data_IF_303528529847
#
_entry.id   IF_303528529847
#
_cell.length_a   1.000
_cell.length_b   1.000
_cell.length_c   1.000
_cell.angle_alpha   90.00
_cell.angle_beta   90.00
_cell.angle_gamma   90.00
#
_symmetry.space_group_name_H-M   'P 1'
#
loop_
_entity.id
_entity.type
_entity.pdbx_description
1 polymer ?
#
# COMPACT_ATOMS: atom_id res chain seq x y z
N UNK A 1 -9.88 26.46 4.21
CA UNK A 1 -10.44 26.13 3.07
C UNK A 1 -9.21 26.58 1.92
N UNK A 2 -9.23 25.77 1.06
CA UNK A 2 -8.39 26.26 0.06
C UNK A 2 -9.36 27.13 -0.71
N UNK A 3 -9.36 28.10 -1.47
CA UNK A 3 -10.26 29.02 -2.78
C UNK A 3 -9.23 29.16 -3.22
N UNK A 4 -8.85 27.88 -4.67
CA UNK A 4 -8.42 27.75 -5.73
C UNK A 4 -8.96 28.17 -7.26
N UNK A 5 -8.33 29.00 -8.08
CA UNK A 5 -8.72 29.25 -9.10
C UNK A 5 -7.66 29.31 -10.40
N UNK A 6 -8.29 28.83 -11.38
CA UNK A 6 -7.64 28.74 -12.90
C UNK A 6 -7.57 27.62 -13.48
N UNK A 7 -6.44 27.60 -14.75
CA UNK A 7 -6.32 26.12 -14.67
C UNK A 7 -5.99 25.63 -14.56
N UNK A 8 -6.19 23.99 -14.77
CA UNK A 8 -6.07 22.75 -14.49
C UNK A 8 -4.50 22.70 -14.02
N UNK A 9 -3.63 23.41 -15.18
CA UNK A 9 -2.41 22.72 -14.46
C UNK A 9 -2.23 24.31 -13.18
N UNK A 10 -2.68 25.12 -13.17
CA UNK A 10 -2.34 26.70 -12.27
C UNK A 10 -3.14 26.16 -11.01
N UNK A 11 -4.61 25.27 -11.07
CA UNK A 11 -4.64 24.69 -9.64
C UNK A 11 -3.52 23.21 -9.53
N UNK A 12 -3.16 22.49 -9.95
CA UNK A 12 -2.29 21.43 -9.85
C UNK A 12 -1.43 22.55 -8.93
N UNK A 13 -0.35 23.07 -9.75
CA UNK A 13 0.88 23.45 -9.11
C UNK A 13 0.28 24.37 -7.89
N UNK A 14 -0.98 25.00 -8.00
CA UNK A 14 -1.05 26.01 -6.68
C UNK A 14 -1.70 24.87 -5.34
N UNK A 15 -1.63 23.54 -5.32
CA UNK A 15 -2.17 22.64 -4.60
C UNK A 15 -0.63 22.09 -3.95
N UNK A 16 0.56 21.71 -4.78
CA UNK A 16 1.36 21.60 -4.44
C UNK A 16 2.03 22.60 -3.48
N UNK A 17 2.59 24.12 -4.17
CA UNK A 17 2.81 25.33 -3.51
C UNK A 17 2.35 25.28 -1.70
N UNK A 18 0.96 25.10 -1.89
CA UNK A 18 0.18 25.02 -0.67
C UNK A 18 0.98 23.96 0.19
N UNK A 19 0.98 22.48 0.02
CA UNK A 19 1.92 21.95 0.80
C UNK A 19 3.31 22.38 1.10
N UNK A 20 4.22 22.76 0.24
CA UNK A 20 4.89 23.07 0.42
C UNK A 20 5.27 24.54 1.35
N UNK A 21 4.66 25.49 1.35
CA UNK A 21 4.25 26.41 2.15
C UNK A 21 3.73 25.82 3.92
N UNK A 22 2.23 25.40 3.76
CA UNK A 22 1.85 25.11 4.66
C UNK A 22 2.16 23.78 5.77
N UNK A 23 2.70 22.69 5.24
CA UNK A 23 2.80 22.08 6.25
C UNK A 23 4.65 21.27 6.13
N UNK A 24 4.62 20.99 7.77
CA UNK A 24 5.90 19.85 7.75
C UNK A 24 6.38 19.00 7.57
N UNK A 25 7.39 18.71 6.66
CA UNK A 25 8.00 16.97 6.56
C UNK A 25 8.70 16.43 7.65
N UNK A 26 8.00 15.86 7.98
CA UNK A 26 8.40 15.54 9.54
C UNK A 26 9.25 13.79 9.57
N UNK A 27 9.54 13.37 8.43
CA UNK A 27 10.20 11.70 7.89
C UNK A 27 11.50 11.84 9.08
N UNK A 28 12.55 13.22 9.37
CA UNK A 28 13.50 12.81 9.61
C UNK A 28 13.23 13.63 11.49
N UNK A 29 12.39 13.59 11.39
CA UNK A 29 12.23 14.30 12.85
C UNK A 29 11.49 13.92 13.99
N UNK A 30 12.83 13.41 14.94
CA UNK A 30 12.24 12.69 16.36
C UNK A 30 11.44 12.49 16.97
N UNK A 31 10.28 13.79 16.75
CA UNK A 31 9.18 14.60 17.92
C UNK A 31 7.94 13.89 17.43
N UNK A 32 7.86 13.03 16.44
CA UNK A 32 6.55 12.52 15.70
C UNK A 32 6.30 11.27 15.84
N UNK A 33 5.99 10.52 17.05
CA UNK A 33 6.13 9.50 16.94
C UNK A 33 4.93 8.48 16.10
N UNK A 34 3.91 9.28 15.62
CA UNK A 34 2.76 9.29 14.57
C UNK A 34 2.84 9.77 13.49
N UNK A 35 3.59 10.18 12.54
CA UNK A 35 4.13 10.61 11.21
C UNK A 35 3.46 9.45 10.41
N UNK A 36 4.05 8.05 10.93
CA UNK A 36 3.86 6.89 9.81
C UNK A 36 2.46 6.14 10.11
N UNK A 37 1.86 6.66 10.88
CA UNK A 37 0.17 5.97 10.64
C UNK A 37 -0.31 5.95 10.01
N UNK A 38 -0.56 7.09 8.99
CA UNK A 38 -1.60 7.22 7.93
C UNK A 38 -0.43 6.41 6.82
N UNK A 39 0.17 6.09 6.46
CA UNK A 39 1.23 4.61 5.33
C UNK A 39 1.08 3.53 6.50
N UNK A 40 1.10 3.43 7.22
CA UNK A 40 1.51 1.96 7.95
C UNK A 40 0.07 1.09 8.26
N UNK A 41 -0.90 2.00 8.41
CA UNK A 41 -2.32 1.41 8.62
C UNK A 41 -3.23 1.49 7.05
N UNK A 42 -3.00 2.06 6.65
CA UNK A 42 -3.21 2.37 5.14
C UNK A 42 -3.18 0.89 4.57
N UNK A 43 -1.65 0.56 4.66
CA UNK A 43 -1.29 -0.30 3.45
C UNK A 43 -1.68 -2.24 3.84
N UNK A 44 -2.07 -1.65 5.07
CA UNK A 44 -3.03 -3.24 4.70
C UNK A 44 -4.51 -3.07 5.62
N UNK A 45 -4.87 -1.96 5.73
CA UNK A 45 -6.49 -1.58 5.69
C UNK A 45 -6.79 -0.13 5.04
N UNK A 46 -6.67 -0.19 3.53
CA UNK A 46 -6.94 0.97 2.66
C UNK A 46 -8.21 1.79 3.51
N UNK A 47 -8.10 3.03 3.56
CA UNK A 47 -9.14 4.02 4.07
C UNK A 47 -9.15 3.81 5.52
N UNK A 48 -8.49 3.32 6.18
CA UNK A 48 -8.80 3.34 7.94
C UNK A 48 -8.22 4.80 8.76
N UNK A 49 -7.26 4.99 7.58
CA UNK A 49 -6.68 6.38 7.96
C UNK A 49 -6.92 7.89 6.75
N UNK A 50 -7.93 8.18 6.71
CA UNK A 50 -8.35 8.87 5.50
C UNK A 50 -7.38 10.42 5.29
N UNK A 51 -7.52 11.19 4.13
CA UNK A 51 -6.64 12.45 3.71
C UNK A 51 -7.33 13.01 4.70
N UNK A 52 -9.06 13.11 4.87
CA UNK A 52 -9.56 13.84 6.19
C UNK A 52 -9.03 14.07 7.28
N UNK A 53 -8.55 12.21 8.05
CA UNK A 53 -8.25 12.54 9.30
C UNK A 53 -6.46 13.11 9.01
N UNK A 54 -5.65 12.87 8.22
CA UNK A 54 -4.23 14.00 8.05
C UNK A 54 -4.50 15.09 8.03
N UNK A 55 -5.41 15.41 7.72
CA UNK A 55 -5.72 17.36 7.83
C UNK A 55 -5.80 17.57 9.86
N UNK A 56 -7.15 16.98 10.15
CA UNK A 56 -7.33 16.94 11.19
C UNK A 56 -6.52 16.92 12.08
N UNK A 57 -5.52 15.61 12.14
CA UNK A 57 -5.27 14.75 13.48
C UNK A 57 -3.76 15.18 13.49
N UNK A 58 -3.18 14.88 12.27
CA UNK A 58 -1.72 16.02 12.12
C UNK A 58 -1.35 17.00 12.34
N UNK A 59 -1.96 17.18 13.01
CA UNK A 59 -1.55 18.97 13.00
C UNK A 59 -0.78 19.67 14.44
N UNK A 60 -0.01 20.01 13.95
CA UNK A 60 1.37 20.56 15.13
C UNK A 60 1.51 22.08 15.08
N UNK A 61 1.37 22.95 16.39
CA UNK A 61 1.48 24.49 15.83
C UNK A 61 0.65 25.10 14.78
N UNK A 62 -0.15 25.17 14.45
CA UNK A 62 -0.96 24.97 13.30
C UNK A 62 -0.41 24.27 11.66
N UNK A 63 0.23 23.99 11.53
CA UNK A 63 0.74 23.20 10.56
C UNK A 63 0.65 21.65 10.22
N UNK A 64 -0.22 21.54 9.17
CA UNK A 64 0.06 20.18 8.61
C UNK A 64 1.58 19.49 9.25
N UNK A 65 1.27 18.25 9.51
CA UNK A 65 3.07 17.46 9.21
C UNK A 65 2.29 16.47 8.54
N UNK A 66 3.78 15.34 8.12
CA UNK A 66 3.55 14.33 7.33
C UNK A 66 4.88 13.75 6.39
N UNK A 67 4.75 12.62 5.98
CA UNK A 67 5.24 12.35 5.40
C UNK A 67 4.93 12.17 3.76
N UNK A 68 5.82 11.89 3.07
CA UNK A 68 5.44 11.29 1.25
C UNK A 68 4.51 10.51 0.70
N UNK A 69 3.78 10.38 1.48
CA UNK A 69 2.23 9.26 1.80
C UNK A 69 1.46 9.99 2.30
N UNK A 70 1.11 10.77 3.11
CA UNK A 70 0.39 12.06 3.59
C UNK A 70 0.36 13.15 2.41
N UNK A 71 1.79 13.95 2.06
CA UNK A 71 1.48 14.78 0.97
C UNK A 71 0.83 14.36 -0.61
N UNK A 72 0.72 12.70 -0.83
CA UNK A 72 0.50 12.33 -1.88
C UNK A 72 -1.23 11.85 -1.71
N UNK A 73 -1.70 11.19 -0.75
CA UNK A 73 -3.02 11.16 -0.27
C UNK A 73 -3.61 12.96 -0.02
N UNK A 74 -3.43 13.58 0.54
CA UNK A 74 -3.99 14.63 0.91
C UNK A 74 -3.86 15.81 -1.36
N UNK A 75 -2.74 15.82 -1.74
CA UNK A 75 -2.72 16.32 -2.51
C UNK A 75 -3.96 15.58 -3.74
N UNK A 76 -3.81 14.02 -3.99
CA UNK A 76 -4.98 13.93 -4.63
C UNK A 76 -6.51 14.06 -4.34
N UNK A 77 -6.42 14.03 -3.00
CA UNK A 77 -7.57 14.42 -2.21
C UNK A 77 -8.31 15.87 -2.39
N UNK A 78 -7.52 16.74 -2.85
CA UNK A 78 -7.70 18.40 -2.86
C UNK A 78 -7.81 18.52 -4.32
N UNK A 79 -7.42 17.73 -5.39
CA UNK A 79 -6.93 18.09 -6.84
C UNK A 79 -8.31 17.13 -7.43
N UNK A 80 -8.85 16.36 -6.79
CA UNK A 80 -10.21 15.78 -7.18
C UNK A 80 -11.02 16.44 -6.80
N UNK A 81 -11.52 16.97 -5.71
CA UNK A 81 -12.33 18.10 -5.42
C UNK A 81 -12.29 19.17 -6.39
N UNK A 82 -11.26 19.61 -6.67
CA UNK A 82 -10.78 20.88 -7.96
C UNK A 82 -11.47 19.92 -9.40
N UNK A 83 -11.50 18.96 -9.75
CA UNK A 83 -12.30 18.33 -10.70
C UNK A 83 -11.07 17.19 -11.79
N UNK A 84 -9.71 17.94 -10.67
CA UNK A 84 -8.55 16.84 -11.99
C UNK A 84 -8.26 15.43 -11.63
N UNK A 85 -7.95 14.87 -12.73
CA UNK A 85 -7.78 13.46 -12.71
C UNK A 85 -6.46 13.04 -11.58
N UNK A 86 -6.68 12.26 -11.02
CA UNK A 86 -5.45 12.39 -10.28
C UNK A 86 -4.80 10.71 -9.86
N UNK A 87 -3.66 10.02 -9.70
CA UNK A 87 -3.13 8.81 -9.34
C UNK A 87 -1.90 9.07 -7.90
N UNK A 88 -1.90 8.13 -7.58
CA UNK A 88 -0.82 7.89 -6.57
C UNK A 88 0.63 7.12 -6.61
N UNK A 89 1.30 7.37 -6.68
CA UNK A 89 2.29 6.36 -7.14
C UNK A 89 3.45 6.10 -5.81
N UNK A 90 4.39 5.23 -6.39
CA UNK A 90 5.46 4.81 -5.52
C UNK A 90 6.46 4.21 -5.77
N UNK A 91 7.59 4.37 -4.97
CA UNK A 91 8.79 3.40 -5.55
C UNK A 91 8.57 1.74 -5.40
N UNK A 92 9.06 0.99 -5.97
CA UNK A 92 8.92 -0.54 -6.06
C UNK A 92 10.00 -0.76 -4.69
N UNK A 93 10.85 0.06 -4.32
CA UNK A 93 12.06 0.10 -3.58
C UNK A 93 11.31 -0.09 -1.96
N UNK A 94 11.11 -0.56 -1.09
CA UNK A 94 11.31 -0.38 0.42
C UNK A 94 12.77 0.09 0.91
N UNK A 95 12.51 0.50 2.05
CA UNK A 95 13.47 1.49 2.44
C UNK A 95 14.16 0.64 2.89
N UNK A 96 14.53 -0.62 3.47
CA UNK A 96 15.11 -1.55 4.01
C UNK A 96 16.11 -1.98 2.59
N UNK A 97 15.65 -1.75 1.46
CA UNK A 97 16.41 -2.67 0.33
C UNK A 97 17.69 -0.72 -0.41
N UNK A 98 17.07 -0.06 0.36
CA UNK A 98 18.01 1.11 0.51
C UNK A 98 18.91 1.96 1.05
N UNK A 99 18.64 1.16 2.32
CA UNK A 99 19.64 1.24 3.44
C UNK A 99 20.19 -0.12 4.58
N UNK A 100 21.39 -0.43 4.31
CA UNK A 100 21.80 -1.67 5.07
C UNK A 100 21.47 -1.84 6.11
N UNK A 101 20.95 -0.73 6.99
CA UNK A 101 21.62 -0.14 8.59
C UNK A 101 20.19 -0.38 9.05
N UNK A 102 18.43 -0.10 8.17
CA UNK A 102 17.57 -0.59 8.68
C UNK A 102 17.16 -1.45 8.45
N UNK A 103 17.32 -2.41 9.61
CA UNK A 103 16.95 -3.81 10.06
C UNK A 103 14.94 -3.92 9.42
N UNK A 104 14.90 -5.07 8.17
CA UNK A 104 13.73 -5.58 7.96
C UNK A 104 12.82 -5.45 9.58
N UNK A 105 11.60 -4.33 9.74
CA UNK A 105 10.78 -4.42 10.05
C UNK A 105 9.37 -5.28 10.06
N UNK A 106 9.11 -6.54 10.60
CA UNK A 106 8.15 -7.19 10.55
C UNK A 106 7.28 -6.45 11.94
N UNK A 107 6.25 -5.96 11.43
CA UNK A 107 4.55 -6.26 12.44
C UNK A 107 4.70 -4.79 12.76
N UNK A 108 4.40 -4.29 13.88
CA UNK A 108 3.80 -2.80 14.51
C UNK A 108 3.99 -2.81 16.07
N UNK A 109 4.61 -2.03 16.92
CA UNK A 109 4.85 -2.37 17.93
C UNK A 109 3.63 -1.54 18.32
N UNK A 110 3.35 -2.01 19.79
CA UNK A 110 2.44 -1.73 20.54
C UNK A 110 1.87 -0.63 20.84
N UNK A 111 2.40 0.37 20.72
CA UNK A 111 2.20 2.21 20.59
C UNK A 111 1.76 2.27 20.01
N UNK A 112 1.82 1.97 18.87
CA UNK A 112 1.32 2.30 17.27
C UNK A 112 0.00 1.24 17.16
N UNK A 113 -0.05 0.43 17.45
CA UNK A 113 -1.29 -0.41 17.70
C UNK A 113 -1.92 0.09 18.81
N UNK A 114 -2.15 0.30 19.34
CA UNK A 114 -2.78 0.84 20.32
C UNK A 114 -3.26 2.62 19.83
N UNK A 115 -3.03 3.12 19.15
CA UNK A 115 -3.46 4.29 18.33
C UNK A 115 -4.33 4.09 17.06
N UNK A 116 -3.61 2.81 16.42
CA UNK A 116 -4.85 2.15 15.64
C UNK A 116 -6.13 1.92 16.16
N UNK A 117 -5.82 0.99 17.27
CA UNK A 117 -7.26 0.57 17.86
C UNK A 117 -8.42 1.26 18.11
N UNK A 118 -7.93 2.84 18.81
CA UNK A 118 -9.37 3.70 18.09
C UNK A 118 -9.54 4.30 17.17
N UNK A 119 -8.93 3.74 16.17
CA UNK A 119 -9.61 3.64 14.25
C UNK A 119 -10.51 2.82 14.25
N UNK A 120 -10.22 1.46 14.90
CA UNK A 120 -10.88 -0.07 14.60
C UNK A 120 -12.02 0.44 15.22
N UNK A 121 -12.09 0.63 16.70
CA UNK A 121 -12.81 0.68 17.27
C UNK A 121 -14.14 1.96 17.13
N UNK A 122 -13.70 2.74 16.36
CA UNK A 122 -14.71 3.84 15.76
C UNK A 122 -15.23 3.04 15.01
N UNK A 123 -15.27 2.16 13.93
CA UNK A 123 -15.49 1.66 12.77
C UNK A 123 -16.07 0.47 13.24
N UNK A 124 -16.06 0.11 14.28
CA UNK A 124 -16.61 -1.56 14.84
C UNK A 124 -16.15 -2.57 14.64
N UNK A 125 -14.66 -2.44 13.82
CA UNK A 125 -13.90 -3.52 13.63
C UNK A 125 -13.11 -3.80 15.04
N UNK A 126 -12.72 -4.90 15.21
CA UNK A 126 -11.95 -5.56 16.69
C UNK A 126 -10.65 -6.45 16.23
N UNK A 127 -9.65 -6.03 16.17
CA UNK A 127 -9.02 -6.97 15.86
C UNK A 127 -7.72 -6.99 16.99
N UNK A 128 -6.98 -8.10 16.99
CA UNK A 128 -5.83 -8.06 18.46
C UNK A 128 -4.88 -8.21 17.75
N UNK A 129 -3.77 -7.17 18.84
CA UNK A 129 -2.68 -6.88 18.44
C UNK A 129 -1.63 -7.96 17.82
N UNK A 130 -1.87 -9.19 18.24
CA UNK A 130 -0.77 -10.31 17.49
C UNK A 130 -1.70 -10.33 15.94
N UNK A 131 -2.65 -10.11 15.66
CA UNK A 131 -3.58 -10.46 14.75
C UNK A 131 -2.76 -9.29 13.62
N UNK A 132 -3.03 -7.57 14.01
CA UNK A 132 -2.29 -6.60 13.67
C UNK A 132 -0.83 -7.17 12.82
N UNK A 133 -0.08 -7.53 14.21
CA UNK A 133 1.21 -7.65 14.06
C UNK A 133 1.58 -7.93 13.20
N UNK A 134 0.74 -9.27 12.89
CA UNK A 134 1.52 -10.16 11.93
C UNK A 134 1.16 -9.64 10.30
N UNK A 135 0.47 -8.98 10.09
CA UNK A 135 0.12 -8.59 8.69
C UNK A 135 0.46 -7.01 8.46
N UNK A 136 1.31 -6.66 9.55
CA UNK A 136 1.87 -4.81 9.40
C UNK A 136 3.48 -5.67 9.01
N UNK A 137 3.47 -4.78 7.93
CA UNK A 137 4.68 -5.18 6.77
C UNK A 137 5.77 -3.69 6.59
N UNK A 138 6.75 -4.02 5.88
CA UNK A 138 7.69 -2.81 5.56
C UNK A 138 6.73 -1.91 4.28
N UNK A 139 6.77 -0.59 4.81
CA UNK A 139 6.20 0.26 3.40
C UNK A 139 7.00 0.74 2.26
N UNK A 140 6.45 0.97 1.43
CA UNK A 140 7.51 1.64 0.07
C UNK A 140 7.92 2.77 0.48
N UNK A 141 9.89 2.90 0.07
CA UNK A 141 10.33 3.98 0.17
C UNK A 141 9.91 5.58 0.23
N UNK A 142 9.29 5.77 -1.48
CA UNK A 142 8.73 7.58 -1.52
C UNK A 142 7.66 6.92 -2.41
N UNK A 143 6.75 8.13 -2.14
CA UNK A 143 5.38 8.26 -2.53
C UNK A 143 5.01 9.45 -3.18
N UNK A 144 4.50 9.67 -4.22
CA UNK A 144 4.36 10.92 -4.59
C UNK A 144 2.79 10.92 -5.69
N UNK A 145 2.13 12.09 -5.85
CA UNK A 145 0.68 11.97 -6.59
C UNK A 145 0.99 12.73 -8.33
N UNK A 146 0.49 12.17 -9.41
CA UNK A 146 0.06 12.74 -10.52
C UNK A 146 -0.68 13.25 -10.66
N UNK A 147 -1.59 14.22 -11.73
CA UNK A 147 -2.17 14.36 -12.14
C UNK A 147 -2.20 14.75 -13.43
N UNK A 148 -3.04 14.57 -14.64
CA UNK A 148 -3.45 14.47 -15.56
C UNK A 148 -4.06 15.51 -16.44
N UNK A 149 -2.67 16.29 -17.16
CA UNK A 149 -3.27 17.62 -17.61
C UNK A 149 -2.47 17.38 -19.00
N UNK A 150 -3.77 17.58 -20.18
CA UNK A 150 -3.03 17.81 -21.47
C UNK A 150 -2.85 16.64 -21.95
N UNK A 151 -3.26 15.52 -21.36
CA UNK A 151 -3.37 14.09 -21.95
C UNK A 151 -1.80 13.29 -21.20
N UNK A 152 -0.92 14.04 -20.72
CA UNK A 152 0.05 13.71 -19.94
C UNK A 152 -0.24 13.45 -18.21
N UNK A 153 0.65 12.40 -17.85
CA UNK A 153 0.69 12.54 -16.27
C UNK A 153 1.91 13.49 -16.32
N UNK A 154 1.73 14.71 -15.31
CA UNK A 154 2.81 15.27 -14.42
C UNK A 154 2.75 15.09 -12.71
N UNK A 155 3.97 15.34 -12.39
CA UNK A 155 4.59 14.53 -11.06
C UNK A 155 4.29 16.03 -10.37
N UNK A 156 3.32 15.62 -9.09
CA UNK A 156 3.24 16.97 -7.68
C UNK A 156 4.03 16.15 -6.40
N UNK A 157 4.86 16.56 -6.52
CA UNK A 157 5.55 16.19 -5.59
C UNK A 157 6.41 17.17 -4.22
N UNK A 158 5.20 17.63 -3.59
CA UNK A 158 5.80 19.42 -2.90
C UNK A 158 6.66 18.32 -1.62
N UNK A 159 7.48 17.15 -1.28
CA UNK A 159 8.37 16.71 -0.12
C UNK A 159 9.51 17.10 -1.31
N UNK A 160 9.74 17.41 -2.23
CA UNK A 160 10.94 18.21 -2.73
C UNK A 160 11.61 19.26 -2.25
N UNK A 161 10.98 19.78 -2.26
CA UNK A 161 10.92 21.37 -1.44
C UNK A 161 12.17 20.87 0.12
N UNK A 162 11.38 20.08 0.68
CA UNK A 162 12.24 19.40 1.77
C UNK A 162 12.77 19.03 1.94
N UNK A 163 13.10 17.59 1.11
CA UNK A 163 14.11 16.83 0.98
C UNK A 163 15.66 17.10 0.10
N UNK A 164 15.26 18.30 -0.55
CA UNK A 164 16.10 18.84 -1.70
C UNK A 164 16.62 17.65 -2.52
N UNK A 165 15.84 17.18 -3.23
CA UNK A 165 16.32 16.29 -4.24
C UNK A 165 15.26 16.08 -5.32
N UNK A 166 16.13 16.01 -6.56
CA UNK A 166 15.15 15.32 -7.78
C UNK A 166 14.58 13.97 -7.66
N UNK A 167 14.22 13.70 -6.35
CA UNK A 167 13.86 12.48 -6.46
C UNK A 167 12.96 11.59 -7.13
N UNK A 168 11.87 12.22 -7.69
CA UNK A 168 11.21 11.31 -8.58
C UNK A 168 11.42 11.52 -10.31
N UNK A 169 12.71 12.51 -10.38
CA UNK A 169 13.05 12.02 -12.12
C UNK A 169 14.05 11.04 -11.93
N UNK A 170 14.77 11.18 -10.89
CA UNK A 170 15.56 9.91 -11.00
C UNK A 170 14.92 8.47 -10.94
N UNK A 171 14.20 8.40 -9.96
CA UNK A 171 13.04 7.07 -10.04
C UNK A 171 12.59 6.86 -11.51
N UNK A 172 11.90 7.91 -11.91
CA UNK A 172 11.17 7.50 -13.56
C UNK A 172 12.85 7.05 -14.21
N UNK A 173 14.15 7.31 -13.96
CA UNK A 173 15.57 6.87 -14.79
C UNK A 173 15.74 5.44 -14.37
N UNK A 174 15.57 5.35 -13.03
CA UNK A 174 15.99 4.08 -13.01
C UNK A 174 15.05 2.77 -13.15
N UNK A 175 13.80 2.95 -13.18
CA UNK A 175 12.39 2.03 -13.81
C UNK A 175 11.70 2.09 -12.02
N UNK A 176 12.49 2.46 -11.24
CA UNK A 176 12.07 2.35 -9.91
C UNK A 176 10.44 2.70 -9.11
N UNK A 177 9.54 2.77 -9.90
CA UNK A 177 8.36 3.49 -9.72
C UNK A 177 7.20 2.33 -10.39
N UNK A 178 5.97 2.13 -9.57
CA UNK A 178 4.58 2.35 -10.06
C UNK A 178 3.45 2.81 -9.38
N UNK A 179 2.10 2.42 -10.20
CA UNK A 179 0.98 3.29 -10.08
C UNK A 179 0.99 2.40 -8.30
N UNK A 180 0.42 2.97 -7.07
CA UNK A 180 -0.20 2.99 -6.39
C UNK A 180 -1.00 2.38 -6.05
N UNK A 181 -1.78 0.98 -6.05
CA UNK A 181 -2.84 0.01 -6.03
C UNK A 181 -3.62 -0.49 -4.36
N UNK A 182 -4.07 0.61 -4.08
CA UNK A 182 -4.56 0.19 -2.61
C UNK A 182 -5.76 -1.19 -2.77
N UNK A 183 -6.47 -1.68 -3.76
CA UNK A 183 -6.97 -3.07 -3.44
C UNK A 183 -6.07 -4.48 -3.30
N UNK A 184 -4.47 -4.33 -3.86
CA UNK A 184 -3.96 -5.10 -3.94
C UNK A 184 -3.20 -5.11 -2.58
N UNK A 185 -3.49 -3.88 -1.47
CA UNK A 185 -3.43 -3.90 -0.41
C UNK A 185 -3.84 -4.08 1.05
N UNK A 186 -5.36 -4.62 0.24
CA UNK A 186 -6.13 -4.48 1.44
C UNK A 186 -5.76 -6.10 2.04
N UNK A 187 -5.61 -5.91 3.08
CA UNK A 187 -5.05 -7.61 4.13
C UNK A 187 -6.26 -7.66 4.96
N UNK A 188 -7.46 -7.06 5.11
CA UNK A 188 -8.84 -7.23 5.83
C UNK A 188 -8.84 -9.08 6.22
N UNK A 189 -9.16 -9.41 4.87
CA UNK A 189 -9.27 -10.91 4.42
C UNK A 189 -7.83 -11.89 5.89
N UNK A 190 -6.75 -11.28 5.96
CA UNK A 190 -5.63 -11.72 6.41
C UNK A 190 -6.15 -11.56 8.02
N UNK A 191 -6.42 -10.06 8.36
CA UNK A 191 -6.62 -10.18 9.18
C UNK A 191 -7.58 -11.02 10.11
N UNK A 192 -8.70 -10.86 9.35
CA UNK A 192 -10.03 -12.05 9.81
C UNK A 192 -9.33 -13.35 10.11
N UNK A 193 -9.09 -13.73 9.05
CA UNK A 193 -8.16 -14.97 9.81
C UNK A 193 -6.94 -15.03 10.62
N UNK A 194 -6.67 -14.62 10.99
CA UNK A 194 -5.35 -13.99 12.14
C UNK A 194 -6.17 -14.10 13.57
N UNK A 195 -7.55 -13.09 13.24
CA UNK A 195 -8.22 -12.75 14.69
C UNK A 195 -9.08 -14.03 14.94
N UNK A 196 -9.15 -14.92 13.88
CA UNK A 196 -10.07 -16.27 13.72
C UNK A 196 -9.60 -17.03 14.88
N UNK A 197 -7.92 -17.27 14.41
CA UNK A 197 -7.03 -18.26 14.84
C UNK A 197 -6.52 -17.77 16.39
N UNK A 198 -6.81 -16.98 16.74
CA UNK A 198 -6.24 -15.84 17.79
C UNK A 198 -7.39 -16.32 18.66
N UNK A 199 -8.39 -16.44 18.66
CA UNK A 199 -9.20 -16.61 19.07
C UNK A 199 -9.70 -18.13 19.58
N UNK A 200 -9.29 -18.83 18.68
CA UNK A 200 -9.35 -20.56 19.06
C UNK A 200 -8.33 -20.93 19.77
N UNK A 201 -7.60 -19.84 20.39
CA UNK A 201 -6.34 -20.24 21.36
C UNK A 201 -5.09 -21.33 20.87
N UNK A 202 -5.19 -21.55 19.31
CA UNK A 202 -3.63 -22.17 18.74
C UNK A 202 -2.69 -21.40 19.44
N UNK A 203 -1.90 -22.78 19.70
CA UNK A 203 -0.57 -21.87 21.02
C UNK A 203 0.62 -21.40 20.18
N UNK A 204 0.63 -20.99 18.69
CA UNK A 204 1.04 -20.09 18.13
C UNK A 204 0.50 -19.86 16.94
N UNK A 205 0.61 -18.84 16.51
CA UNK A 205 -0.31 -18.22 15.40
C UNK A 205 1.40 -18.51 14.81
N UNK A 206 0.96 -18.71 13.32
CA UNK A 206 2.37 -19.47 12.66
C UNK A 206 2.93 -18.01 11.78
N UNK A 207 4.08 -17.02 12.59
CA UNK A 207 4.75 -15.88 12.24
C UNK A 207 4.87 -15.71 10.97
N UNK A 208 4.05 -15.25 10.12
CA UNK A 208 4.55 -14.85 8.41
C UNK A 208 5.83 -14.71 8.64
N UNK A 209 6.83 -15.77 8.25
CA UNK A 209 8.23 -15.54 7.81
C UNK A 209 7.60 -14.60 6.68
N UNK A 210 8.30 -13.71 6.32
CA UNK A 210 8.94 -13.19 5.24
C UNK A 210 9.92 -13.66 4.65
N UNK A 211 10.11 -15.08 4.44
CA UNK A 211 11.08 -16.10 3.98
C UNK A 211 11.47 -15.31 2.46
N UNK A 212 11.63 -13.90 2.18
CA UNK A 212 11.97 -13.63 0.88
C UNK A 212 11.21 -13.42 -0.24
N UNK A 213 12.05 -13.26 -1.69
CA UNK A 213 11.11 -12.83 -2.62
C UNK A 213 10.00 -13.96 -3.06
N UNK A 214 8.68 -14.47 -2.69
CA UNK A 214 8.03 -15.53 -2.42
C UNK A 214 8.99 -16.64 -2.15
N UNK A 215 8.11 -17.63 -1.48
CA UNK A 215 9.12 -19.28 -1.53
C UNK A 215 9.46 -19.54 -2.49
N UNK A 216 11.03 -19.28 -2.84
CA UNK A 216 11.73 -19.81 -3.99
C UNK A 216 11.26 -21.46 -3.87
N UNK A 217 11.17 -21.57 -5.54
CA UNK A 217 10.04 -22.88 -5.91
C UNK A 217 10.49 -24.40 -5.29
N UNK A 218 10.03 -24.76 -4.66
CA UNK A 218 10.33 -26.02 -4.23
C UNK A 218 11.41 -26.32 -5.10
N UNK A 219 12.58 -27.25 -5.10
CA UNK A 219 13.57 -28.19 -5.68
C UNK A 219 12.98 -29.07 -6.66
N UNK A 220 13.03 -28.84 -7.68
CA UNK A 220 12.38 -29.57 -8.92
C UNK A 220 11.23 -29.29 -9.08
N UNK A 221 10.46 -28.22 -8.73
CA UNK A 221 8.98 -28.05 -9.02
C UNK A 221 9.43 -26.81 -10.45
N UNK A 222 8.67 -27.58 -11.87
CA UNK A 222 9.04 -26.35 -12.61
C UNK A 222 8.15 -25.17 -12.79
N UNK A 223 6.39 -25.64 -11.90
CA UNK A 223 5.23 -24.75 -12.35
C UNK A 223 4.33 -25.17 -13.68
N UNK A 224 4.04 -23.88 -14.14
CA UNK A 224 3.40 -23.64 -15.60
C UNK A 224 4.06 -22.78 -15.93
N UNK A 225 3.88 -22.03 -17.47
CA UNK A 225 3.96 -20.59 -17.96
C UNK A 225 2.41 -20.12 -17.72
N UNK A 226 2.79 -19.06 -18.03
CA UNK A 226 1.28 -18.34 -17.77
C UNK A 226 0.68 -18.15 -19.13
N UNK A 227 -0.42 -17.41 -19.48
CA UNK A 227 -0.52 -16.40 -20.55
C UNK A 227 0.17 -15.39 -21.01
N UNK A 228 1.10 -15.06 -20.15
CA UNK A 228 1.95 -13.69 -20.58
C UNK A 228 3.45 -14.35 -20.62
N UNK A 229 3.39 -15.76 -21.15
CA UNK A 229 4.50 -16.24 -20.98
C UNK A 229 5.10 -16.55 -20.11
N UNK A 230 4.77 -16.33 -18.70
CA UNK A 230 5.74 -16.34 -17.59
C UNK A 230 5.80 -17.59 -17.19
N UNK A 231 7.31 -18.20 -16.87
CA UNK A 231 7.63 -19.52 -16.15
C UNK A 231 7.43 -19.69 -14.47
N UNK A 232 7.28 -20.77 -14.31
CA UNK A 232 7.31 -20.81 -12.76
C UNK A 232 6.10 -20.45 -11.97
N UNK A 233 5.02 -20.57 -12.16
CA UNK A 233 3.38 -20.55 -12.07
C UNK A 233 2.80 -21.38 -11.35
N UNK A 234 2.29 -21.15 -10.28
CA UNK A 234 1.24 -22.10 -10.07
C UNK A 234 0.68 -23.14 -11.00
N UNK A 235 0.55 -24.13 -11.09
CA UNK A 235 -0.42 -24.89 -12.18
C UNK A 235 -2.08 -24.83 -11.29
N UNK A 236 -2.19 -25.26 -10.54
CA UNK A 236 -3.08 -25.31 -10.07
C UNK A 236 -3.36 -24.10 -8.70
N UNK A 237 -4.62 -24.13 -8.23
CA UNK A 237 -5.10 -23.32 -6.79
C UNK A 237 -4.14 -24.08 -5.62
N UNK A 238 -3.50 -25.37 -6.00
CA UNK A 238 -3.22 -26.35 -4.54
C UNK A 238 -1.65 -26.07 -4.37
N UNK A 239 -1.09 -25.72 -5.36
CA UNK A 239 0.25 -25.13 -5.40
C UNK A 239 0.34 -23.86 -5.11
N UNK A 240 -0.31 -23.18 -5.47
CA UNK A 240 -0.64 -21.54 -5.02
C UNK A 240 -1.02 -21.71 -3.18
N UNK A 241 -1.55 -22.03 -2.79
CA UNK A 241 -1.76 -22.58 -1.59
C UNK A 241 -0.82 -22.96 -0.27
N UNK A 242 -0.12 -23.75 -1.01
CA UNK A 242 1.14 -24.52 -0.53
C UNK A 242 2.41 -23.88 -0.86
N UNK A 243 2.09 -22.38 -1.59
CA UNK A 243 3.21 -21.31 -1.63
C UNK A 243 4.07 -22.20 -2.67
N UNK A 244 3.98 -22.88 -3.63
CA UNK A 244 4.82 -23.78 -4.68
C UNK A 244 5.67 -22.95 -5.43
N UNK A 245 4.61 -21.73 -5.83
CA UNK A 245 4.86 -20.43 -7.08
C UNK A 245 3.69 -19.36 -6.89
N UNK A 246 3.93 -17.92 -7.20
CA UNK A 246 3.03 -17.11 -7.22
C UNK A 246 2.02 -17.52 -8.41
N UNK A 247 0.70 -17.04 -8.15
CA UNK A 247 -0.36 -17.06 -8.98
C UNK A 247 -0.44 -17.09 -10.18
N UNK A 248 -0.56 -17.48 -11.51
CA UNK A 248 -0.56 -17.64 -13.09
C UNK A 248 -2.09 -16.39 -13.35
N UNK A 249 -0.95 -15.74 -14.25
CA UNK A 249 -1.87 -14.72 -14.76
C UNK A 249 -2.93 -15.21 -15.91
N UNK A 250 -4.30 -14.67 -16.02
CA UNK A 250 -5.46 -14.99 -16.84
C UNK A 250 -5.94 -14.31 -17.55
N UNK A 251 -5.65 -14.58 -18.94
CA UNK A 251 -6.55 -13.50 -19.82
C UNK A 251 -7.58 -13.15 -19.77
N UNK A 252 -8.29 -13.97 -19.19
CA UNK A 252 -9.95 -14.07 -19.14
C UNK A 252 -10.15 -14.41 -17.88
N UNK A 253 -11.31 -14.03 -17.42
CA UNK A 253 -11.79 -14.59 -16.09
C UNK A 253 -13.06 -16.34 -16.00
N UNK A 254 -12.78 -16.60 -16.79
CA UNK A 254 -13.31 -17.92 -17.11
C UNK A 254 -11.97 -19.45 -16.50
N UNK A 255 -10.79 -18.83 -16.57
CA UNK A 255 -9.80 -19.97 -16.70
C UNK A 255 -9.59 -19.28 -15.26
N UNK A 256 -9.60 -17.96 -14.90
CA UNK A 256 -9.54 -17.77 -13.22
C UNK A 256 -10.37 -18.58 -12.42
N UNK A 257 -11.33 -18.47 -13.10
CA UNK A 257 -12.50 -19.48 -12.41
C UNK A 257 -12.20 -21.07 -12.12
N UNK A 258 -11.61 -21.67 -13.38
CA UNK A 258 -11.24 -23.34 -13.67
C UNK A 258 -9.90 -23.32 -12.76
N UNK A 259 -9.12 -22.39 -12.70
CA UNK A 259 -8.47 -22.63 -11.90
C UNK A 259 -8.32 -22.51 -10.22
N UNK A 260 -9.43 -21.62 -9.86
CA UNK A 260 -9.93 -21.67 -8.24
C UNK A 260 -10.70 -23.07 -8.24
N UNK A 261 -11.46 -23.72 -9.17
CA UNK A 261 -12.42 -24.44 -8.72
C UNK A 261 -11.78 -25.66 -8.17
N UNK A 262 -10.86 -25.68 -8.44
CA UNK A 262 -10.48 -27.71 -8.18
C UNK A 262 -10.54 -28.11 -6.94
N UNK A 263 -11.35 -27.99 -6.52
CA UNK A 263 -11.84 -28.52 -4.96
C UNK A 263 -13.12 -29.88 -5.44
N UNK A 264 -13.79 -28.92 -6.01
CA UNK A 264 -14.93 -29.90 -6.54
C UNK A 264 -16.07 -29.54 -7.90
N UNK A 265 -15.82 -30.62 -8.54
CA UNK A 265 -16.94 -30.63 -9.27
C UNK A 265 -16.98 -32.03 -9.80
N UNK A 266 -17.64 -33.23 -9.20
CA UNK A 266 -17.98 -34.26 -9.88
C UNK A 266 -19.33 -33.78 -10.83
N UNK A 267 -19.18 -33.96 -12.21
CA UNK A 267 -19.97 -33.61 -13.42
C UNK A 267 -21.03 -33.08 -12.88
N UNK A 268 -21.44 -31.63 -13.62
CA UNK A 268 -22.49 -31.09 -13.99
C UNK A 268 -22.86 -29.82 -14.25
N UNK A 269 -22.96 -29.55 -15.35
CA UNK A 269 -23.14 -28.90 -16.96
C UNK A 269 -22.54 -27.82 -17.05
N UNK A 270 -22.26 -27.73 -18.34
CA UNK A 270 -23.92 -27.14 -19.43
C UNK A 270 -23.30 -28.25 -20.73
N UNK A 271 -24.75 -28.74 -21.21
CA UNK A 271 -24.40 -28.53 -22.28
C UNK A 271 -25.62 -27.57 -22.90
N UNK A 272 -25.53 -27.41 -23.88
CA UNK A 272 -26.95 -26.35 -24.66
C UNK A 272 -26.99 -25.23 -24.21
#
# INVERSE_FOLDING_TARGET
>A
GLDLSGSAAQLADAIRVWQEDTWTYAADLSDFDDVADPIRWNYFLPGIYSSRDIIHEQVRDGQIYGICFSYAVVYCSVAEYYGLETRIMSTVSRISDSDPNISFTTGMPESEYNRLKVKLEARALQYDYEAVRLVAEETRGHYWAEVKLDSAWVIQDATQKAVGFYTTAALYSTGDYQLYDWASLDRSAALDEYQRLADTAQPALPETKDDGPFPSQPEGYTGMTDDLGQAGRAANIDDLMQGRAPAPYFSNAGDAYTYIGFRNAPDAFITE
#
